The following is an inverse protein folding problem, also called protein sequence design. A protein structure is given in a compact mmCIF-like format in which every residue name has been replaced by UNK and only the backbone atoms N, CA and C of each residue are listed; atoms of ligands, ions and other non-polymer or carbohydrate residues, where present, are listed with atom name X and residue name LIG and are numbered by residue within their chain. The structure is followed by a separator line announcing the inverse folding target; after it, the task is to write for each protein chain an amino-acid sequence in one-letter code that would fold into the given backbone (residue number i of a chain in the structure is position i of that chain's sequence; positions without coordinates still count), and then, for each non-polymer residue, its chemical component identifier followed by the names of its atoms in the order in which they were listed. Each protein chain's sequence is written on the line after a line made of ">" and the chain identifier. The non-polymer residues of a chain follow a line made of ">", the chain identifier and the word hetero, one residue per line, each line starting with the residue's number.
data_IF_855310114296
#
_entry.id   IF_855310114296
#
_cell.length_a   1.000
_cell.length_b   1.000
_cell.length_c   1.000
_cell.angle_alpha   90.00
_cell.angle_beta   90.00
_cell.angle_gamma   90.00
#
_symmetry.space_group_name_H-M   'P 1'
#
loop_
_entity.id
_entity.type
_entity.pdbx_description
1 polymer ?
#
# COMPACT_ATOMS: atom_id res chain seq x y z
N UNK A 1 5.45 -1.42 14.54
CA UNK A 1 4.91 -0.39 13.11
C UNK A 1 6.02 -0.37 11.97
N UNK A 2 5.19 -0.34 11.05
CA UNK A 2 5.82 -0.41 9.47
C UNK A 2 6.16 1.04 9.24
N UNK A 3 5.46 1.93 9.14
CA UNK A 3 5.55 3.18 8.75
C UNK A 3 4.92 4.24 9.47
N UNK A 4 5.07 5.29 9.49
CA UNK A 4 3.98 6.55 10.18
C UNK A 4 4.37 7.71 9.21
N UNK A 5 3.30 8.42 9.32
CA UNK A 5 3.32 9.71 8.95
C UNK A 5 2.99 10.84 9.13
N UNK A 6 3.08 12.40 9.57
CA UNK A 6 2.65 13.83 9.85
C UNK A 6 1.97 13.86 8.40
N UNK A 7 0.53 13.56 8.55
CA UNK A 7 0.34 14.00 7.42
C UNK A 7 -0.03 15.53 7.20
N UNK A 8 -0.11 16.51 8.31
CA UNK A 8 -0.36 17.68 7.87
C UNK A 8 0.75 18.37 7.67
N UNK A 9 2.21 17.83 7.87
CA UNK A 9 2.78 18.15 7.04
C UNK A 9 2.98 18.26 5.54
N UNK A 10 2.34 17.01 4.80
CA UNK A 10 2.34 17.14 3.62
C UNK A 10 1.19 17.95 3.27
N UNK A 11 -0.13 18.75 3.80
CA UNK A 11 -0.60 19.48 3.32
C UNK A 11 -1.65 19.78 4.59
N UNK A 12 -1.24 21.20 4.84
CA UNK A 12 -2.37 21.66 6.08
C UNK A 12 -3.76 21.61 6.11
N UNK A 13 -4.30 21.40 4.48
CA UNK A 13 -5.95 20.80 4.94
C UNK A 13 -6.25 19.48 4.97
N UNK A 14 -5.40 18.69 5.61
CA UNK A 14 -5.65 17.45 6.12
C UNK A 14 -5.91 17.51 7.76
N UNK A 15 -6.13 18.23 8.26
CA UNK A 15 -6.23 18.95 9.73
C UNK A 15 -7.06 19.96 10.01
N UNK A 16 -7.40 19.79 11.02
CA UNK A 16 -8.12 21.39 11.40
C UNK A 16 -6.62 22.17 12.07
N UNK A 17 -6.49 23.63 11.86
CA UNK A 17 -5.53 24.52 12.27
C UNK A 17 -4.96 24.24 13.78
N UNK A 18 -3.86 24.15 13.82
CA UNK A 18 -3.04 23.67 14.95
C UNK A 18 -2.94 22.13 15.79
N UNK A 19 -3.54 21.76 15.01
CA UNK A 19 -3.11 20.02 14.84
C UNK A 19 -2.85 19.63 14.15
N UNK A 20 -2.08 18.30 14.23
CA UNK A 20 -1.39 17.39 13.59
C UNK A 20 -2.33 15.78 13.11
N UNK A 21 -2.19 15.49 12.12
CA UNK A 21 -2.86 14.26 12.00
C UNK A 21 -1.90 13.29 11.65
N UNK A 22 -1.78 12.11 12.49
CA UNK A 22 -0.40 11.16 12.26
C UNK A 22 -1.36 9.98 11.92
N UNK A 23 -0.69 9.49 11.06
CA UNK A 23 -1.63 8.00 10.05
C UNK A 23 -0.16 7.17 10.46
N UNK A 24 -0.59 5.88 11.24
CA UNK A 24 0.08 4.89 11.77
C UNK A 24 0.21 3.65 10.27
N UNK A 25 0.28 2.92 10.01
CA UNK A 25 0.65 1.75 9.35
C UNK A 25 1.35 0.73 9.87
N UNK A 26 0.57 -0.33 9.44
CA UNK A 26 1.07 -1.67 10.00
C UNK A 26 0.46 -2.76 8.94
N UNK A 27 1.71 -3.66 9.08
CA UNK A 27 1.75 -4.65 8.04
C UNK A 27 1.59 -6.04 8.90
N UNK A 28 0.41 -7.22 7.29
CA UNK A 28 0.66 -8.47 8.24
C UNK A 28 -0.75 -8.63 9.20
N UNK A 29 -1.34 -9.71 8.09
CA UNK A 29 -2.65 -10.19 9.03
C UNK A 29 -2.28 -10.27 10.38
N UNK A 30 -2.42 -9.28 11.25
CA UNK A 30 -3.15 -9.94 12.89
C UNK A 30 -4.45 -9.71 13.07
N UNK A 31 -4.77 -10.89 12.62
CA UNK A 31 -6.15 -11.43 12.85
C UNK A 31 -5.81 -12.19 14.31
N UNK A 32 -7.16 -12.05 15.07
CA UNK A 32 -7.60 -12.17 16.02
C UNK A 32 -6.67 -11.05 17.32
N UNK A 33 -5.69 -9.78 16.91
CA UNK A 33 -5.24 -9.22 17.64
C UNK A 33 -6.51 -8.13 17.92
N UNK A 34 -7.27 -7.22 19.06
CA UNK A 34 -7.94 -6.61 18.96
C UNK A 34 -7.50 -5.49 18.50
N UNK A 35 -8.51 -4.22 18.42
CA UNK A 35 -8.10 -2.80 17.88
C UNK A 35 -7.17 -2.50 19.21
N UNK A 36 -7.92 -2.56 20.27
CA UNK A 36 -7.22 -1.75 21.34
C UNK A 36 -6.00 -2.43 21.99
N UNK A 37 -6.09 -3.72 21.91
CA UNK A 37 -4.22 -4.78 22.00
C UNK A 37 -3.07 -3.57 21.16
N UNK A 38 -3.56 -3.91 19.42
CA UNK A 38 -3.29 -3.20 18.47
C UNK A 38 -2.38 -1.79 19.10
N UNK A 39 -3.46 -0.72 19.13
CA UNK A 39 -3.31 0.43 19.82
C UNK A 39 -2.49 0.65 21.33
N UNK A 40 -2.33 -0.43 21.69
CA UNK A 40 -1.47 -0.33 23.13
C UNK A 40 -0.02 -0.51 22.09
N UNK A 41 -0.10 -1.17 21.71
CA UNK A 41 1.51 -1.97 21.34
C UNK A 41 2.45 -0.71 20.57
N UNK A 42 1.06 0.13 19.55
CA UNK A 42 1.63 1.45 18.69
C UNK A 42 1.99 2.46 19.96
N UNK A 43 1.18 2.59 20.68
CA UNK A 43 1.84 3.03 21.79
C UNK A 43 2.77 3.35 22.43
N UNK A 44 2.67 1.99 23.21
CA UNK A 44 4.11 1.72 23.33
C UNK A 44 5.93 1.91 22.68
N UNK A 45 5.52 1.46 21.49
CA UNK A 45 6.40 1.82 20.67
C UNK A 45 6.62 3.28 20.07
N UNK A 46 5.83 4.05 19.88
CA UNK A 46 5.92 5.73 19.09
C UNK A 46 6.15 6.43 20.86
N UNK A 47 5.96 5.84 22.11
CA UNK A 47 6.48 6.52 23.13
C UNK A 47 7.76 6.53 23.83
N UNK A 48 8.49 4.86 23.20
CA UNK A 48 9.87 5.04 22.85
C UNK A 48 10.51 6.18 22.16
N UNK A 49 9.83 6.70 20.91
CA UNK A 49 10.55 7.50 19.96
C UNK A 49 10.23 9.35 20.58
N UNK A 50 8.75 9.56 20.95
CA UNK A 50 8.86 10.84 21.67
C UNK A 50 8.24 11.32 22.49
N UNK A 51 8.61 10.05 23.47
CA UNK A 51 8.61 10.72 25.11
C UNK A 51 6.90 10.09 24.98
N UNK A 52 6.61 9.35 26.37
CA UNK A 52 5.60 8.60 27.01
C UNK A 52 4.40 9.78 27.24
N UNK A 53 4.92 10.66 27.43
CA UNK A 53 4.26 12.13 28.18
C UNK A 53 3.26 13.05 26.93
N UNK A 54 4.28 13.14 25.93
CA UNK A 54 3.52 13.20 24.49
C UNK A 54 2.66 12.21 23.89
N UNK A 55 2.76 11.40 23.96
CA UNK A 55 2.28 10.36 23.20
C UNK A 55 0.88 9.71 23.92
N UNK A 56 0.53 9.79 25.37
CA UNK A 56 -0.52 9.96 26.39
C UNK A 56 -1.64 10.98 25.84
N UNK A 57 -1.05 12.06 25.52
CA UNK A 57 -1.69 13.26 24.84
C UNK A 57 -2.34 12.86 23.31
N UNK A 58 -1.82 12.15 22.26
CA UNK A 58 -2.43 12.15 21.62
C UNK A 58 -3.63 10.94 21.56
N UNK A 59 -5.10 11.50 20.20
CA UNK A 59 -6.50 11.05 20.58
C UNK A 59 -6.10 9.42 19.00
N UNK A 60 -6.64 8.79 19.46
CA UNK A 60 -6.70 7.62 18.67
C UNK A 60 -8.28 8.11 17.96
N UNK A 61 -8.40 8.40 16.59
CA UNK A 61 -9.44 8.75 15.71
C UNK A 61 -10.27 7.59 15.02
N UNK A 62 -9.34 6.78 14.48
CA UNK A 62 -9.82 5.43 13.82
C UNK A 62 -8.37 4.48 13.54
N UNK A 63 -9.32 2.86 13.39
CA UNK A 63 -8.33 1.83 12.76
C UNK A 63 -9.20 1.48 11.93
N UNK A 64 -8.20 1.42 10.61
CA UNK A 64 -8.69 0.73 9.11
C UNK A 64 -8.21 -0.85 9.13
N UNK A 65 -9.02 -1.80 9.15
CA UNK A 65 -8.97 -3.15 8.87
C UNK A 65 -8.62 -3.40 7.19
N UNK A 66 -7.59 -3.42 6.34
CA UNK A 66 -7.62 -3.58 4.70
C UNK A 66 -6.63 -5.15 4.79
N UNK A 67 -7.16 -5.94 4.60
CA UNK A 67 -7.25 -7.81 4.47
C UNK A 67 -6.10 -7.78 3.27
N UNK A 68 -6.67 -7.10 2.22
CA UNK A 68 -5.86 -7.32 0.83
C UNK A 68 -5.34 -5.95 0.08
N UNK A 69 -4.61 -5.33 1.28
CA UNK A 69 -4.14 -4.04 1.23
C UNK A 69 -2.77 -3.89 -0.34
N UNK A 70 -2.01 -5.06 0.21
CA UNK A 70 -1.48 -4.97 -0.80
C UNK A 70 -0.83 -6.78 -1.39
N UNK A 71 -0.61 -6.91 -2.49
CA UNK A 71 0.57 -8.22 -2.65
C UNK A 71 1.49 -8.85 -1.67
N UNK A 72 1.43 -9.74 -1.68
CA UNK A 72 2.99 -10.54 -0.69
C UNK A 72 3.95 -9.65 -1.73
N UNK A 73 5.19 -9.43 -0.73
CA UNK A 73 6.51 -8.96 -0.71
C UNK A 73 7.32 -9.67 -0.37
N UNK A 74 7.04 -11.06 0.65
CA UNK A 74 8.05 -11.59 0.82
C UNK A 74 9.03 -12.28 -0.29
N UNK A 75 10.68 -12.39 0.34
CA UNK A 75 11.43 -12.72 -0.39
C UNK A 75 11.59 -13.88 -0.82
N UNK A 76 12.26 -14.72 -2.11
CA UNK A 76 12.25 -13.74 -3.58
C UNK A 76 11.19 -13.16 -3.95
N UNK A 77 11.47 -11.84 -4.11
CA UNK A 77 10.41 -10.75 -5.05
C UNK A 77 10.87 -10.51 -6.55
N UNK A 78 10.08 -10.81 -7.53
CA UNK A 78 10.17 -10.05 -8.75
C UNK A 78 9.68 -8.73 -9.12
N UNK A 79 10.56 -7.75 -9.19
CA UNK A 79 10.20 -6.85 -9.32
C UNK A 79 10.21 -6.04 -11.00
N UNK A 80 10.79 -7.35 -11.87
CA UNK A 80 10.52 -6.71 -13.34
C UNK A 80 9.22 -7.05 -13.61
N UNK A 81 8.72 -7.75 -12.89
CA UNK A 81 6.98 -8.19 -13.55
C UNK A 81 6.86 -9.25 -14.61
N UNK A 82 5.86 -9.21 -14.86
CA UNK A 82 5.53 -10.87 -15.76
C UNK A 82 5.06 -10.80 -17.22
N UNK A 83 5.32 -11.37 -18.30
CA UNK A 83 4.05 -11.04 -19.46
C UNK A 83 2.74 -10.77 -19.10
N UNK A 84 2.54 -9.86 -19.75
CA UNK A 84 1.46 -9.60 -19.46
C UNK A 84 -0.05 -10.65 -20.22
N UNK A 85 0.51 -11.18 -21.52
CA UNK A 85 -0.16 -12.31 -22.18
C UNK A 85 -0.76 -13.45 -21.60
N UNK A 86 -1.65 -14.19 -20.77
CA UNK A 86 -1.55 -15.00 -19.97
C UNK A 86 -3.01 -16.26 -20.79
N UNK A 87 -3.34 -15.59 -21.84
CA UNK A 87 -4.22 -16.48 -22.53
C UNK A 87 -4.65 -15.71 -24.23
N UNK A 88 -5.03 -16.24 -25.07
CA UNK A 88 -5.63 -15.77 -26.31
C UNK A 88 -6.66 -14.68 -25.76
N UNK A 89 -5.80 -13.21 -26.45
CA UNK A 89 -6.60 -12.30 -26.14
C UNK A 89 -6.65 -11.87 -24.33
N UNK A 90 -5.93 -12.60 -23.72
CA UNK A 90 -6.25 -12.33 -22.32
C UNK A 90 -4.35 -11.73 -21.81
N UNK A 91 -5.04 -10.40 -21.19
CA UNK A 91 -4.01 -9.83 -20.82
C UNK A 91 -4.08 -9.19 -19.03
N UNK A 92 -3.62 -9.56 -18.38
CA UNK A 92 -2.94 -9.01 -17.39
C UNK A 92 -2.22 -8.12 -16.79
N UNK A 93 -2.56 -6.99 -15.88
CA UNK A 93 -1.83 -6.06 -15.14
C UNK A 93 -2.14 -5.87 -13.86
N UNK A 94 -1.83 -4.97 -12.69
CA UNK A 94 -1.90 -4.57 -11.71
C UNK A 94 -0.36 -4.47 -10.48
N UNK A 95 -0.85 -4.22 -9.37
CA UNK A 95 0.39 -4.26 -8.92
C UNK A 95 0.88 -5.98 -8.16
N UNK A 96 0.12 -6.52 -8.16
CA UNK A 96 0.04 -8.07 -8.47
C UNK A 96 1.19 -8.58 -9.84
N UNK A 97 1.03 -7.63 -10.75
CA UNK A 97 1.73 -8.25 -11.97
C UNK A 97 2.98 -7.70 -12.26
N UNK A 98 3.37 -6.76 -11.59
CA UNK A 98 4.64 -6.40 -11.31
C UNK A 98 5.14 -6.32 -10.02
N UNK A 99 5.74 -5.11 -9.38
CA UNK A 99 5.93 -4.90 -7.99
C UNK A 99 4.72 -4.14 -7.69
N UNK A 100 4.63 -4.61 -6.41
CA UNK A 100 3.36 -4.03 -5.21
C UNK A 100 3.11 -2.53 -4.93
N UNK A 101 3.11 -1.83 -5.78
CA UNK A 101 3.59 -0.01 -5.98
C UNK A 101 2.68 0.09 -7.13
N UNK A 102 2.29 1.64 -6.56
CA UNK A 102 1.11 2.47 -7.66
C UNK A 102 1.76 2.42 -9.12
N UNK A 103 2.96 2.42 -8.81
CA UNK A 103 3.78 2.56 -10.11
C UNK A 103 3.79 1.61 -10.72
N UNK A 104 4.00 0.45 -10.16
CA UNK A 104 4.01 -0.79 -10.55
C UNK A 104 2.97 -1.75 -11.27
N UNK A 105 1.66 -1.07 -10.77
CA UNK A 105 0.47 -1.16 -11.31
C UNK A 105 0.35 0.15 -12.83
N UNK A 106 0.88 0.38 -13.03
CA UNK A 106 0.29 1.78 -14.14
C UNK A 106 1.43 1.32 -15.34
N UNK A 107 3.11 0.87 -14.98
CA UNK A 107 3.81 -0.16 -15.82
C UNK A 107 3.59 -1.07 -16.63
N UNK A 108 3.12 -2.13 -15.61
CA UNK A 108 2.30 -3.64 -16.05
C UNK A 108 0.93 -3.11 -16.73
N UNK A 109 -0.28 -1.87 -16.66
CA UNK A 109 -1.19 -1.53 -17.47
C UNK A 109 -0.20 -1.18 -18.93
N UNK A 110 0.38 -0.29 -18.51
CA UNK A 110 1.41 -0.06 -20.45
C UNK A 110 1.81 -1.34 -20.97
N UNK A 111 2.33 -2.22 -20.37
CA UNK A 111 2.97 -3.44 -21.34
C UNK A 111 1.61 -4.20 -21.63
N UNK A 112 0.57 -4.25 -20.73
CA UNK A 112 -0.12 -5.25 -21.25
C UNK A 112 -1.23 -4.24 -22.22
N UNK A 113 -1.07 -3.23 -22.12
CA UNK A 113 -2.24 -2.44 -23.21
C UNK A 113 -1.30 -2.04 -25.01
N UNK A 114 0.07 -1.81 -24.49
CA UNK A 114 1.29 -2.51 -25.92
C UNK A 114 1.35 -3.59 -26.67
N UNK A 115 1.13 -5.09 -25.55
CA UNK A 115 1.15 -6.35 -26.23
C UNK A 115 -0.13 -6.44 -26.79
N UNK A 116 -1.61 -5.82 -26.17
CA UNK A 116 -3.11 -6.04 -27.04
C UNK A 116 -2.63 -5.46 -28.35
N UNK A 117 -2.22 -4.24 -28.42
CA UNK A 117 -2.12 -3.26 -29.77
C UNK A 117 -1.26 -4.35 -30.87
N UNK A 118 0.11 -4.71 -30.45
CA UNK A 118 0.75 -5.72 -31.45
C UNK A 118 0.02 -6.47 -31.61
N UNK A 119 -0.41 -7.30 -30.79
CA UNK A 119 -1.07 -9.03 -31.09
C UNK A 119 -2.64 -8.29 -32.11
N UNK A 120 -3.16 -7.63 -32.11
CA UNK A 120 -4.41 -7.03 -32.78
C UNK A 120 -3.26 -6.69 -34.27
N UNK A 121 -2.23 -6.16 -34.71
CA UNK A 121 -1.80 -5.30 -35.53
C UNK A 121 -1.31 -6.89 -36.29
N UNK A 122 -0.50 -7.63 -35.71
CA UNK A 122 -0.56 -8.85 -35.80
C UNK A 122 -1.62 -9.48 -37.44
N UNK A 123 -2.92 -9.76 -36.17
CA UNK A 123 -3.94 -10.66 -36.46
C UNK A 123 -4.47 -9.78 -37.90
N UNK A 124 -4.68 -8.54 -38.07
CA UNK A 124 -4.77 -7.64 -39.48
C UNK A 124 -3.91 -7.96 -40.63
N UNK A 125 -2.24 -8.66 -40.27
CA UNK A 125 -1.61 -9.00 -41.40
C UNK A 125 -1.63 -10.17 -42.25
N UNK A 126 -2.28 -10.79 -41.17
CA UNK A 126 -2.40 -12.36 -41.90
C UNK A 126 -4.26 -12.80 -42.59
#
# INVERSE_FOLDING_TARGET
>A
MNNMCFMTNVAPSYGPPGKVLVSVTVVGAREGTSDEDLMAEIVGELSGWFGEGEVREWRHLRTYRIGFAQPDQSPPTDLTGRDPRVGSRVYVCGDYWSSATFDGALVSGTRAAQALVQDRIFLKSS
#
